data_IF_317486074992
#
_entry.id   IF_317486074992
#
_cell.length_a   1.000
_cell.length_b   1.000
_cell.length_c   1.000
_cell.angle_alpha   90.00
_cell.angle_beta   90.00
_cell.angle_gamma   90.00
#
_symmetry.space_group_name_H-M   'P 1'
#
loop_
_entity.id
_entity.type
_entity.pdbx_description
1 polymer ?
#
# COMPACT_ATOMS: atom_id res chain seq x y z
N UNK A 1 14.33 -29.20 -36.24
CA UNK A 1 14.92 -30.14 -35.92
C UNK A 1 14.08 -30.90 -34.77
N UNK A 2 14.45 -31.64 -34.61
CA UNK A 2 13.59 -33.00 -33.95
C UNK A 2 13.38 -32.14 -32.15
N UNK A 3 12.53 -32.50 -31.65
CA UNK A 3 12.12 -32.42 -30.32
C UNK A 3 12.67 -33.45 -29.33
N UNK A 4 13.77 -33.08 -28.25
CA UNK A 4 14.65 -33.94 -27.54
C UNK A 4 13.54 -34.71 -26.61
N UNK A 5 13.54 -35.94 -26.58
CA UNK A 5 12.81 -37.12 -25.35
C UNK A 5 11.43 -36.81 -26.71
N UNK A 6 11.06 -37.09 -27.77
CA UNK A 6 9.85 -37.00 -28.51
C UNK A 6 10.48 -38.20 -29.16
N UNK A 7 9.06 -39.29 -29.64
CA UNK A 7 9.84 -40.43 -30.40
C UNK A 7 9.41 -39.55 -31.96
N UNK A 8 10.46 -40.25 -32.62
CA UNK A 8 10.46 -40.01 -34.28
C UNK A 8 10.67 -40.63 -34.75
N UNK A 9 10.21 -40.96 -36.59
CA UNK A 9 10.78 -41.64 -37.41
C UNK A 9 11.69 -41.52 -38.13
N UNK A 10 12.51 -41.86 -38.15
CA UNK A 10 14.11 -41.73 -39.09
C UNK A 10 13.88 -42.35 -40.35
N UNK A 11 14.23 -41.72 -41.19
CA UNK A 11 14.02 -42.47 -43.05
C UNK A 11 15.36 -42.54 -43.31
N UNK A 12 15.80 -43.89 -43.81
CA UNK A 12 17.91 -43.66 -44.08
C UNK A 12 17.33 -44.65 -45.38
N UNK A 13 18.78 -44.86 -46.04
CA UNK A 13 18.41 -45.12 -47.52
C UNK A 13 19.44 -46.47 -47.28
N UNK A 14 19.24 -48.00 -47.77
CA UNK A 14 20.33 -48.42 -48.34
C UNK A 14 20.47 -48.68 -49.66
N UNK A 15 21.55 -48.37 -50.44
CA UNK A 15 21.89 -48.25 -51.85
C UNK A 15 22.62 -49.53 -52.42
N UNK A 16 22.19 -49.97 -53.42
CA UNK A 16 22.87 -50.91 -54.30
C UNK A 16 23.97 -50.48 -54.93
N UNK A 17 25.51 -50.91 -54.22
CA UNK A 17 26.58 -50.04 -55.09
C UNK A 17 26.75 -50.62 -56.43
N UNK A 18 26.23 -51.62 -56.90
CA UNK A 18 26.14 -52.20 -58.14
C UNK A 18 25.53 -51.44 -59.03
N UNK A 19 24.30 -51.76 -58.62
CA UNK A 19 23.02 -51.68 -59.53
C UNK A 19 23.15 -49.96 -59.63
N UNK A 20 23.61 -49.18 -58.91
CA UNK A 20 23.13 -47.61 -58.18
C UNK A 20 21.91 -47.51 -58.67
N UNK A 21 21.33 -48.36 -57.59
CA UNK A 21 19.78 -48.21 -57.43
C UNK A 21 19.26 -48.61 -55.68
N UNK A 22 18.29 -47.99 -55.52
CA UNK A 22 18.06 -48.25 -54.11
C UNK A 22 17.18 -49.25 -53.92
N UNK A 23 18.22 -50.09 -52.67
CA UNK A 23 17.59 -51.79 -52.60
C UNK A 23 16.44 -51.60 -51.94
N UNK A 24 15.87 -52.86 -52.83
CA UNK A 24 14.04 -53.10 -51.96
C UNK A 24 14.28 -54.34 -51.35
N UNK A 25 12.72 -54.29 -50.41
CA UNK A 25 12.82 -56.10 -49.53
C UNK A 25 14.57 -56.14 -48.65
N UNK A 26 14.98 -55.33 -48.22
CA UNK A 26 16.34 -55.98 -47.57
C UNK A 26 16.11 -55.55 -45.88
N UNK A 27 15.05 -55.24 -45.42
CA UNK A 27 14.87 -55.09 -44.07
C UNK A 27 15.56 -55.51 -43.19
N UNK A 28 15.42 -56.99 -43.14
CA UNK A 28 15.69 -58.32 -42.71
C UNK A 28 16.94 -58.34 -42.28
N UNK A 29 17.61 -57.63 -43.35
CA UNK A 29 19.57 -58.29 -43.44
C UNK A 29 19.80 -56.84 -42.72
N UNK A 30 19.22 -55.87 -42.48
CA UNK A 30 19.65 -54.55 -41.32
C UNK A 30 20.14 -54.79 -40.12
N UNK A 31 21.17 -54.40 -39.94
CA UNK A 31 21.53 -54.24 -38.59
C UNK A 31 21.67 -52.85 -38.01
N UNK A 32 20.87 -51.94 -37.29
CA UNK A 32 21.21 -50.66 -37.33
C UNK A 32 21.94 -50.27 -35.83
N UNK A 33 22.51 -49.31 -35.80
CA UNK A 33 23.13 -48.81 -34.75
C UNK A 33 22.53 -47.11 -34.16
N UNK A 34 21.78 -46.55 -33.15
CA UNK A 34 21.45 -45.14 -33.13
C UNK A 34 22.88 -44.66 -32.11
N UNK A 35 23.80 -43.98 -32.26
CA UNK A 35 24.74 -43.00 -31.85
C UNK A 35 24.36 -42.24 -31.33
N UNK A 36 24.02 -41.76 -29.83
CA UNK A 36 23.69 -40.86 -29.14
C UNK A 36 24.65 -40.56 -28.42
N UNK A 37 25.14 -39.22 -29.05
CA UNK A 37 26.04 -38.30 -28.32
C UNK A 37 27.66 -39.03 -28.40
N UNK A 38 27.77 -39.80 -29.80
CA UNK A 38 28.98 -40.68 -29.94
C UNK A 38 29.18 -42.16 -29.07
N UNK A 39 28.02 -42.51 -28.32
CA UNK A 39 27.58 -43.53 -28.11
C UNK A 39 26.55 -44.76 -28.48
N UNK A 40 26.93 -45.56 -29.29
CA UNK A 40 26.46 -46.51 -29.89
C UNK A 40 25.28 -47.51 -29.34
N UNK A 41 24.40 -47.69 -29.34
CA UNK A 41 23.41 -49.08 -29.08
C UNK A 41 22.80 -49.25 -29.98
N UNK A 42 21.90 -50.53 -29.75
CA UNK A 42 20.57 -50.88 -30.91
C UNK A 42 19.82 -50.41 -30.58
N UNK A 43 18.82 -49.83 -31.85
CA UNK A 43 17.46 -49.00 -31.77
C UNK A 43 16.53 -50.17 -31.11
N UNK A 44 15.91 -50.11 -30.70
CA UNK A 44 14.74 -50.56 -29.65
C UNK A 44 13.74 -51.02 -30.94
N UNK A 45 13.47 -51.21 -31.93
CA UNK A 45 11.83 -50.62 -32.81
C UNK A 45 13.08 -51.37 -34.13
N UNK A 46 12.37 -52.43 -34.73
CA UNK A 46 12.83 -52.64 -35.70
C UNK A 46 12.27 -51.52 -37.04
N UNK A 47 13.21 -52.15 -38.23
CA UNK A 47 12.75 -50.60 -39.18
C UNK A 47 12.06 -51.44 -40.50
N UNK A 48 11.35 -50.68 -40.87
CA UNK A 48 10.37 -51.04 -41.98
C UNK A 48 10.94 -50.69 -43.26
N UNK A 49 10.60 -51.28 -44.63
CA UNK A 49 10.84 -50.80 -45.99
C UNK A 49 9.41 -49.61 -46.39
N UNK A 50 9.22 -48.20 -46.75
CA UNK A 50 8.45 -47.06 -46.39
C UNK A 50 7.08 -47.69 -48.09
N UNK A 51 8.50 -47.91 -48.96
CA UNK A 51 7.66 -48.33 -50.60
C UNK A 51 8.79 -48.76 -51.47
N UNK A 52 8.37 -50.25 -51.53
CA UNK A 52 9.76 -50.45 -52.50
C UNK A 52 9.07 -50.09 -54.27
N UNK A 53 7.91 -49.69 -54.60
CA UNK A 53 7.49 -49.38 -55.80
C UNK A 53 7.31 -47.79 -56.33
N UNK A 54 7.82 -46.56 -55.60
CA UNK A 54 7.14 -45.08 -55.63
C UNK A 54 9.23 -44.59 -54.95
N UNK A 55 9.81 -45.30 -54.08
CA UNK A 55 10.84 -44.51 -53.48
C UNK A 55 11.52 -46.13 -52.94
N UNK A 56 12.52 -46.92 -53.73
CA UNK A 56 12.90 -48.09 -53.62
C UNK A 56 14.26 -47.83 -52.57
N UNK A 57 14.55 -48.39 -51.84
CA UNK A 57 15.97 -48.38 -51.02
C UNK A 57 15.42 -46.98 -50.25
N UNK A 58 14.58 -46.75 -49.74
CA UNK A 58 13.99 -45.99 -48.40
C UNK A 58 13.13 -46.63 -47.60
N UNK A 59 14.21 -46.60 -45.94
CA UNK A 59 13.48 -47.15 -44.85
C UNK A 59 13.16 -46.45 -43.53
N UNK A 60 12.84 -47.11 -42.89
CA UNK A 60 11.95 -45.95 -41.81
C UNK A 60 12.24 -46.97 -40.89
N UNK A 61 12.60 -46.24 -39.42
CA UNK A 61 12.74 -46.69 -38.13
C UNK A 61 12.05 -45.86 -37.06
N UNK A 62 11.54 -46.21 -36.46
CA UNK A 62 10.66 -45.15 -35.21
C UNK A 62 11.29 -45.29 -33.77
N UNK A 63 12.69 -44.27 -33.53
CA UNK A 63 13.21 -44.07 -32.27
C UNK A 63 12.19 -44.04 -31.09
N UNK A 64 12.71 -44.58 -29.91
CA UNK A 64 11.45 -43.69 -28.70
C UNK A 64 12.29 -42.61 -28.30
N UNK A 65 10.92 -41.70 -27.30
CA UNK A 65 11.62 -40.98 -26.24
C UNK A 65 13.00 -40.94 -25.66
N UNK A 66 13.20 -42.34 -25.05
CA UNK A 66 14.35 -42.37 -24.63
C UNK A 66 15.46 -42.74 -25.55
N UNK A 67 15.25 -42.50 -26.50
CA UNK A 67 16.58 -42.75 -27.46
C UNK A 67 16.88 -41.41 -28.20
N UNK A 68 15.56 -40.69 -27.79
CA UNK A 68 16.00 -39.19 -28.47
C UNK A 68 16.37 -38.59 -27.59
N UNK A 69 17.05 -38.83 -26.10
CA UNK A 69 17.63 -37.70 -24.99
C UNK A 69 18.96 -37.31 -24.74
N UNK A 70 19.09 -37.15 -26.33
CA UNK A 70 20.64 -36.92 -26.80
C UNK A 70 20.48 -35.24 -27.24
N UNK A 71 21.41 -34.74 -27.74
CA UNK A 71 21.63 -33.43 -28.25
C UNK A 71 21.71 -33.83 -30.04
N UNK A 72 22.73 -34.86 -30.44
CA UNK A 72 23.17 -35.72 -31.58
C UNK A 72 22.70 -36.64 -31.73
N UNK A 73 22.25 -37.15 -33.04
CA UNK A 73 22.32 -38.58 -32.69
C UNK A 73 22.38 -39.13 -34.58
N UNK A 74 22.80 -40.13 -34.86
CA UNK A 74 23.34 -40.75 -36.25
C UNK A 74 23.07 -41.87 -35.82
N UNK A 75 21.60 -42.30 -36.73
CA UNK A 75 21.48 -43.97 -37.21
C UNK A 75 22.28 -44.00 -38.46
N UNK A 76 23.04 -45.49 -38.41
CA UNK A 76 24.16 -46.08 -38.83
C UNK A 76 23.53 -47.11 -39.34
N UNK A 77 24.25 -47.98 -40.33
CA UNK A 77 24.32 -49.77 -39.93
C UNK A 77 25.01 -50.23 -40.81
N UNK A 78 24.87 -51.51 -41.21
CA UNK A 78 25.23 -52.90 -42.33
C UNK A 78 23.78 -53.15 -42.76
N UNK A 79 24.11 -53.67 -44.23
CA UNK A 79 23.24 -54.89 -44.72
C UNK A 79 24.32 -56.00 -44.86
N UNK A 80 23.55 -57.63 -44.42
CA UNK A 80 24.37 -58.19 -44.80
C UNK A 80 24.13 -59.45 -46.06
N UNK A 81 23.16 -58.42 -46.94
CA UNK A 81 23.45 -58.56 -48.44
C UNK A 81 24.29 -57.98 -49.10
N UNK A 82 25.26 -58.57 -49.80
CA UNK A 82 26.57 -58.02 -50.46
C UNK A 82 25.91 -56.83 -51.48
N UNK A 83 27.23 -55.87 -51.26
CA UNK A 83 27.08 -54.83 -52.17
C UNK A 83 25.78 -53.52 -51.96
N UNK A 84 25.26 -53.89 -50.37
CA UNK A 84 24.10 -52.89 -50.32
C UNK A 84 24.89 -52.13 -48.97
N UNK A 85 24.66 -50.92 -49.40
CA UNK A 85 25.89 -49.54 -48.41
C UNK A 85 24.23 -48.97 -47.51
N UNK A 86 24.10 -49.08 -46.33
CA UNK A 86 23.26 -48.21 -45.25
C UNK A 86 23.76 -46.96 -45.28
N UNK A 87 23.47 -45.99 -45.98
CA UNK A 87 23.74 -44.55 -45.74
C UNK A 87 23.10 -43.95 -44.41
N UNK A 88 24.39 -43.33 -43.51
CA UNK A 88 24.28 -42.62 -42.21
C UNK A 88 23.15 -41.48 -41.82
N UNK A 89 22.20 -41.54 -41.21
CA UNK A 89 21.45 -40.24 -41.24
C UNK A 89 21.79 -39.22 -40.06
N UNK A 90 21.69 -38.00 -39.62
CA UNK A 90 21.53 -37.17 -38.55
C UNK A 90 20.80 -36.83 -38.36
N UNK A 91 20.34 -36.34 -36.79
CA UNK A 91 19.24 -36.00 -36.70
C UNK A 91 19.86 -35.44 -35.23
N UNK A 92 19.38 -33.93 -35.22
CA UNK A 92 19.72 -33.13 -34.35
C UNK A 92 18.29 -32.24 -33.64
N UNK A 93 18.69 -32.57 -32.17
CA UNK A 93 17.35 -32.18 -31.44
C UNK A 93 17.58 -30.77 -30.64
N UNK A 94 16.32 -30.69 -30.51
CA UNK A 94 15.89 -29.12 -29.81
C UNK A 94 15.84 -29.37 -28.16
N UNK A 95 15.82 -28.32 -27.56
CA UNK A 95 15.17 -28.74 -26.27
C UNK A 95 13.84 -27.29 -25.93
N UNK A 96 13.08 -27.85 -26.93
CA UNK A 96 11.86 -26.96 -26.26
C UNK A 96 10.81 -27.63 -25.98
N UNK A 97 9.55 -26.93 -25.11
CA UNK A 97 8.18 -27.64 -24.68
C UNK A 97 7.77 -28.17 -26.06
N UNK A 98 6.85 -29.37 -25.16
CA UNK A 98 6.32 -30.23 -26.85
C UNK A 98 4.92 -29.61 -27.31
N UNK A 99 4.20 -29.04 -26.27
CA UNK A 99 3.33 -28.35 -26.63
C UNK A 99 2.96 -27.38 -27.55
N UNK A 100 2.09 -27.31 -28.20
CA UNK A 100 1.84 -26.23 -29.25
C UNK A 100 2.03 -24.94 -28.62
N UNK A 101 2.56 -24.17 -29.87
CA UNK A 101 2.79 -22.90 -29.18
C UNK A 101 1.66 -21.80 -28.72
N UNK A 102 1.31 -21.27 -27.04
CA UNK A 102 0.06 -20.45 -27.33
C UNK A 102 -0.57 -22.18 -26.42
N UNK A 103 -0.51 -22.92 -26.28
CA UNK A 103 -1.14 -23.91 -25.76
C UNK A 103 -0.35 -23.76 -23.84
N UNK A 104 -1.23 -24.87 -23.01
CA UNK A 104 -0.72 -25.11 -21.66
C UNK A 104 0.71 -25.62 -22.11
N UNK A 105 1.62 -25.36 -21.24
CA UNK A 105 3.16 -25.63 -21.30
C UNK A 105 4.12 -25.23 -22.40
N UNK A 106 3.43 -24.64 -23.43
CA UNK A 106 4.03 -24.15 -24.79
C UNK A 106 4.52 -22.92 -24.81
N UNK A 107 5.32 -22.65 -25.89
CA UNK A 107 5.95 -21.25 -25.81
C UNK A 107 4.77 -20.32 -26.03
N UNK A 108 5.14 -18.67 -25.52
CA UNK A 108 4.24 -17.60 -25.88
C UNK A 108 3.85 -17.16 -27.25
N UNK A 109 3.27 -17.07 -27.39
CA UNK A 109 2.57 -16.41 -28.79
C UNK A 109 2.57 -14.92 -28.93
N UNK A 110 3.22 -13.94 -29.65
CA UNK A 110 2.89 -12.54 -30.23
C UNK A 110 1.72 -12.20 -30.83
N UNK A 111 1.10 -11.28 -29.81
CA UNK A 111 -0.37 -10.63 -30.41
C UNK A 111 0.12 -9.41 -31.83
N UNK A 112 -0.85 -9.05 -32.72
CA UNK A 112 -0.20 -8.51 -33.80
C UNK A 112 0.30 -6.73 -33.43
N UNK A 113 0.43 -6.71 -31.91
CA UNK A 113 0.96 -5.43 -31.54
C UNK A 113 3.10 -5.53 -30.93
N UNK A 114 2.94 -6.69 -30.89
CA UNK A 114 4.46 -7.38 -30.58
C UNK A 114 4.28 -8.11 -29.29
N UNK A 115 3.20 -7.86 -28.30
CA UNK A 115 3.10 -8.34 -26.92
C UNK A 115 2.74 -9.69 -26.60
N UNK A 116 3.26 -10.46 -25.68
CA UNK A 116 3.04 -11.80 -25.76
C UNK A 116 1.93 -11.85 -24.55
N UNK A 117 0.34 -11.69 -24.86
CA UNK A 117 -0.77 -12.19 -23.75
C UNK A 117 -0.39 -13.30 -23.11
N UNK A 118 -0.79 -13.17 -21.89
CA UNK A 118 -0.08 -14.34 -20.61
C UNK A 118 -1.02 -14.36 -19.37
N UNK A 119 -1.90 -15.25 -19.24
CA UNK A 119 -2.33 -15.24 -17.98
C UNK A 119 -0.86 -15.51 -16.56
N UNK A 120 -0.11 -14.54 -16.51
CA UNK A 120 0.73 -14.99 -15.19
C UNK A 120 0.36 -15.42 -13.90
N UNK A 121 0.14 -16.64 -13.33
CA UNK A 121 -0.29 -16.86 -12.02
C UNK A 121 0.21 -16.69 -10.97
N UNK A 122 1.70 -17.34 -11.53
CA UNK A 122 2.90 -16.23 -10.56
C UNK A 122 4.14 -16.18 -11.28
N UNK A 123 4.88 -15.27 -10.46
CA UNK A 123 6.36 -15.14 -10.60
C UNK A 123 6.79 -16.00 -9.67
N UNK A 124 7.59 -16.79 -9.63
CA UNK A 124 8.47 -17.58 -8.44
C UNK A 124 9.52 -17.13 -7.87
N UNK A 125 9.77 -16.49 -6.86
CA UNK A 125 10.89 -16.02 -6.32
C UNK A 125 12.10 -16.33 -5.93
N UNK A 126 11.36 -18.27 -5.43
CA UNK A 126 11.70 -19.00 -4.71
C UNK A 126 13.10 -19.21 -5.37
N UNK A 127 13.62 -18.89 -6.34
CA UNK A 127 14.74 -19.81 -6.71
C UNK A 127 16.22 -19.02 -7.38
N UNK A 128 15.50 -17.96 -6.96
CA UNK A 128 16.65 -17.09 -5.76
C UNK A 128 17.48 -17.06 -4.79
N UNK A 129 18.05 -16.90 -4.20
CA UNK A 129 18.51 -16.89 -2.64
C UNK A 129 18.33 -15.83 -1.74
N UNK A 130 17.38 -15.07 -1.95
CA UNK A 130 16.61 -14.15 -1.48
C UNK A 130 15.37 -12.90 -1.83
N UNK A 131 14.41 -14.13 -2.61
CA UNK A 131 12.69 -14.11 -2.49
C UNK A 131 12.40 -12.70 -3.38
N UNK A 132 13.45 -12.72 -4.35
CA UNK A 132 13.30 -10.77 -5.13
C UNK A 132 12.70 -11.33 -6.62
N UNK A 133 11.48 -10.69 -6.81
CA UNK A 133 11.16 -10.76 -8.10
C UNK A 133 11.25 -9.52 -9.04
N UNK A 134 12.09 -8.99 -9.86
CA UNK A 134 13.07 -7.62 -10.11
C UNK A 134 12.00 -7.83 -11.73
N UNK A 135 10.96 -6.61 -11.27
CA UNK A 135 10.21 -6.38 -12.93
C UNK A 135 11.00 -4.81 -13.48
N UNK A 136 11.66 -5.11 -14.18
CA UNK A 136 12.37 -3.87 -15.09
C UNK A 136 11.20 -3.19 -16.13
N UNK A 137 10.16 -2.57 -15.77
CA UNK A 137 9.45 -2.12 -16.99
C UNK A 137 9.57 -0.47 -16.96
N UNK A 138 8.99 -0.31 -18.12
CA UNK A 138 8.98 1.40 -18.46
C UNK A 138 7.50 1.93 -17.52
N UNK A 139 7.32 1.12 -17.92
CA UNK A 139 4.91 1.57 -16.88
C UNK A 139 4.91 0.45 -16.60
N UNK A 140 3.65 0.78 -15.39
CA UNK A 140 3.32 -0.43 -15.01
C UNK A 140 2.07 -0.53 -14.86
N UNK A 141 0.68 -0.88 -15.40
CA UNK A 141 -0.25 -0.82 -15.74
C UNK A 141 -1.21 -2.08 -14.79
N UNK A 142 -1.76 -1.29 -13.67
CA UNK A 142 -2.58 -2.50 -13.19
C UNK A 142 -3.97 -2.04 -12.84
N UNK A 143 -5.13 -2.46 -13.69
CA UNK A 143 -6.19 -2.38 -13.98
C UNK A 143 -6.82 -3.87 -13.41
N UNK A 144 -8.26 -3.69 -12.53
CA UNK A 144 -9.06 -4.83 -12.79
C UNK A 144 -10.36 -4.47 -13.56
N UNK A 145 -11.01 -5.56 -14.40
CA UNK A 145 -12.18 -5.16 -15.30
C UNK A 145 -13.43 -5.55 -14.18
N UNK A 146 -13.36 -5.66 -13.21
CA UNK A 146 -14.32 -6.13 -12.16
C UNK A 146 -14.39 -5.15 -11.23
N UNK A 147 -15.44 -4.72 -10.61
CA UNK A 147 -15.91 -3.94 -9.77
C UNK A 147 -15.84 -4.49 -8.20
N UNK A 148 -15.69 -5.35 -8.14
CA UNK A 148 -15.75 -6.20 -7.04
C UNK A 148 -14.42 -6.63 -6.39
N UNK A 149 -13.42 -6.26 -7.23
CA UNK A 149 -11.99 -7.12 -7.23
C UNK A 149 -11.17 -6.06 -7.21
N UNK A 150 -10.00 -5.73 -5.88
CA UNK A 150 -8.98 -4.77 -6.27
C UNK A 150 -8.15 -5.62 -7.29
N UNK A 151 -7.60 -4.27 -8.18
CA UNK A 151 -6.59 -4.14 -9.15
C UNK A 151 -5.20 -4.80 -8.25
N UNK A 152 -4.71 -4.53 -7.22
CA UNK A 152 -3.60 -5.06 -6.71
C UNK A 152 -4.15 -5.16 -5.15
N UNK A 153 -3.52 -6.75 -4.57
CA UNK A 153 -3.56 -6.71 -3.31
C UNK A 153 -1.83 -7.08 -2.75
N UNK A 154 -1.42 -6.21 -2.01
CA UNK A 154 -0.03 -6.21 -1.30
C UNK A 154 -0.08 -6.54 0.14
N UNK A 155 0.88 -7.39 0.75
CA UNK A 155 0.92 -7.94 1.66
C UNK A 155 2.22 -8.04 2.45
N UNK A 156 2.31 -7.45 3.58
CA UNK A 156 3.58 -7.94 3.91
C UNK A 156 3.89 -8.86 4.50
N UNK A 157 5.43 -9.62 5.26
CA UNK A 157 5.33 -10.51 5.47
C UNK A 157 4.37 -10.91 7.13
N UNK A 158 3.99 -11.60 7.52
CA UNK A 158 3.32 -11.45 8.76
C UNK A 158 4.51 -12.65 9.95
N UNK A 159 4.62 -11.82 10.80
CA UNK A 159 6.04 -12.41 11.70
C UNK A 159 5.74 -13.36 12.09
N UNK A 160 6.29 -14.47 12.28
CA UNK A 160 6.53 -16.04 12.61
C UNK A 160 6.62 -16.10 14.05
N UNK A 161 6.01 -16.78 14.85
CA UNK A 161 6.01 -16.98 16.48
C UNK A 161 7.53 -17.15 16.92
N UNK A 162 7.89 -15.70 17.37
CA UNK A 162 9.38 -15.44 18.01
C UNK A 162 9.59 -14.07 18.27
N UNK A 163 9.70 -13.93 16.42
CA UNK A 163 9.72 -12.44 15.94
C UNK A 163 8.63 -11.58 15.31
N UNK A 164 7.43 -10.39 16.31
CA UNK A 164 7.02 -10.34 16.39
C UNK A 164 7.12 -8.84 14.92
N UNK A 165 8.17 -8.89 14.40
CA UNK A 165 8.20 -7.82 13.50
C UNK A 165 7.67 -7.79 12.07
N UNK A 166 5.91 -7.75 11.74
CA UNK A 166 5.96 -7.88 10.26
C UNK A 166 6.95 -6.91 8.89
N UNK A 167 6.72 -8.09 7.83
CA UNK A 167 7.56 -7.15 6.73
C UNK A 167 6.96 -5.68 6.33
N UNK A 168 7.36 -4.90 6.14
CA UNK A 168 6.76 -3.99 5.52
C UNK A 168 5.98 -4.37 3.76
N UNK A 169 4.97 -4.16 3.70
CA UNK A 169 4.59 -4.35 2.30
C UNK A 169 4.34 -3.73 1.19
N UNK A 170 4.77 -2.70 1.84
CA UNK A 170 4.90 -1.42 0.29
C UNK A 170 6.50 -1.06 0.96
N UNK A 171 6.98 -0.25 -0.21
CA UNK A 171 8.26 0.97 0.05
C UNK A 171 8.53 1.68 -0.92
N UNK A 172 7.83 2.58 -0.74
CA UNK A 172 7.52 3.50 -1.96
C UNK A 172 8.51 4.69 -1.77
N UNK A 173 9.42 4.64 -2.46
CA UNK A 173 11.02 6.27 -2.70
C UNK A 173 10.46 6.72 -3.73
N UNK A 174 10.45 8.11 -3.33
CA UNK A 174 10.05 9.27 -4.49
C UNK A 174 11.83 9.41 -4.95
N UNK A 175 11.83 9.30 -6.38
CA UNK A 175 12.90 9.61 -7.26
C UNK A 175 13.81 11.21 -7.16
N UNK A 176 15.50 11.12 -6.70
CA UNK A 176 15.79 12.29 -6.28
C UNK A 176 15.46 13.21 -7.73
N UNK A 177 16.27 14.74 -7.21
CA UNK A 177 15.97 15.10 -8.79
C UNK A 177 17.56 14.97 -9.09
N UNK A 178 17.64 14.47 -10.70
CA UNK A 178 19.08 14.49 -11.02
C UNK A 178 19.30 15.64 -11.99
N UNK A 179 20.74 16.53 -11.02
CA UNK A 179 21.44 17.48 -11.67
C UNK A 179 21.57 18.73 -10.70
N UNK A 180 22.98 18.65 -10.96
CA UNK A 180 24.36 19.15 -10.11
C UNK A 180 24.23 20.55 -10.11
N UNK A 181 23.11 21.60 -10.82
CA UNK A 181 22.52 23.02 -11.03
C UNK A 181 21.65 22.84 -10.86
N UNK A 182 21.15 23.57 -9.51
CA UNK A 182 20.02 23.72 -8.85
C UNK A 182 18.63 23.93 -9.26
N UNK A 183 17.76 23.45 -9.41
CA UNK A 183 16.33 23.74 -9.98
C UNK A 183 15.55 22.69 -10.26
N UNK A 184 16.16 20.99 -10.36
CA UNK A 184 15.28 20.09 -10.59
C UNK A 184 14.79 19.68 -9.43
N UNK A 185 12.84 19.58 -9.72
CA UNK A 185 11.92 18.70 -8.74
C UNK A 185 12.33 17.66 -8.12
N UNK A 186 11.98 17.10 -7.21
CA UNK A 186 11.98 15.55 -6.78
C UNK A 186 10.59 15.33 -7.54
N UNK A 187 11.07 14.18 -7.39
CA UNK A 187 9.71 13.21 -8.13
C UNK A 187 8.75 12.91 -7.23
N UNK A 188 7.20 12.66 -7.09
CA UNK A 188 6.57 12.07 -5.84
C UNK A 188 7.18 10.47 -5.68
N UNK A 189 6.71 10.26 -4.57
CA UNK A 189 6.89 8.58 -4.07
C UNK A 189 5.27 8.13 -4.51
N UNK A 190 4.15 8.47 -4.11
CA UNK A 190 3.48 8.42 -4.23
C UNK A 190 2.40 9.72 -4.42
N UNK A 191 1.54 9.95 -5.88
CA UNK A 191 0.98 10.80 -6.57
C UNK A 191 -0.41 10.33 -6.98
N UNK A 192 -0.99 10.92 -6.03
CA UNK A 192 -2.90 10.00 -6.08
C UNK A 192 -3.66 11.59 -6.82
N UNK A 193 -4.56 10.86 -8.06
CA UNK A 193 -5.32 12.25 -8.38
C UNK A 193 -6.42 11.60 -8.31
N UNK A 194 -7.74 12.29 -7.85
CA UNK A 194 -9.13 11.53 -7.47
C UNK A 194 -9.45 11.31 -9.29
N UNK A 195 -10.25 10.73 -9.51
CA UNK A 195 -11.03 10.83 -11.13
C UNK A 195 -11.90 11.83 -10.90
N UNK A 196 -12.22 12.73 -12.37
CA UNK A 196 -13.18 14.00 -12.20
C UNK A 196 -14.74 13.16 -11.76
N UNK A 197 -15.83 13.83 -11.03
CA UNK A 197 -16.88 13.31 -10.54
C UNK A 197 -17.66 13.67 -12.17
N UNK A 198 -18.09 12.02 -12.68
CA UNK A 198 -19.33 12.23 -13.81
C UNK A 198 -20.62 11.70 -12.57
N UNK A 199 -21.46 12.78 -12.96
CA UNK A 199 -22.59 12.75 -12.44
C UNK A 199 -23.12 13.47 -10.88
N UNK A 200 -24.25 13.02 -10.36
CA UNK A 200 -25.35 13.10 -8.85
C UNK A 200 -25.01 11.63 -8.36
N UNK A 201 -23.88 12.12 -7.26
CA UNK A 201 -23.88 10.96 -6.44
C UNK A 201 -22.94 10.41 -5.49
N UNK A 202 -22.06 10.21 -4.27
CA UNK A 202 -21.10 9.81 -4.26
C UNK A 202 -20.24 10.67 -4.39
N UNK A 203 -19.27 11.69 -3.22
CA UNK A 203 -18.00 11.95 -3.12
C UNK A 203 -16.83 10.94 -3.56
N UNK A 204 -16.03 11.15 -5.17
CA UNK A 204 -14.96 11.03 -5.03
C UNK A 204 -13.98 11.23 -4.35
N UNK A 205 -13.72 9.67 -3.65
CA UNK A 205 -12.12 9.92 -2.80
C UNK A 205 -10.79 9.27 -3.22
N UNK A 206 -9.92 10.55 -3.63
CA UNK A 206 -9.00 10.23 -4.58
C UNK A 206 -7.99 9.31 -3.95
N UNK A 207 -7.62 9.05 -2.14
CA UNK A 207 -6.81 8.17 -1.19
C UNK A 207 -8.03 8.23 -0.24
N UNK A 208 -8.26 7.27 0.50
CA UNK A 208 -8.86 6.58 1.57
C UNK A 208 -7.68 5.65 2.42
N UNK A 209 -7.67 6.31 3.43
CA UNK A 209 -6.02 6.11 4.65
C UNK A 209 -7.43 5.49 5.66
N UNK A 210 -7.48 3.93 5.90
CA UNK A 210 -8.10 3.17 6.92
C UNK A 210 -6.73 2.64 7.97
N UNK A 211 -6.48 3.63 9.15
CA UNK A 211 -5.36 2.85 9.79
C UNK A 211 -6.54 2.40 11.09
N UNK A 212 -6.63 0.95 11.26
CA UNK A 212 -7.22 0.32 12.19
C UNK A 212 -6.13 -0.68 13.21
N UNK A 213 -5.72 -0.30 14.34
CA UNK A 213 -4.98 -1.40 15.07
C UNK A 213 -4.81 -1.60 16.62
N UNK A 214 -5.43 -2.83 16.87
CA UNK A 214 -5.88 -3.05 18.10
C UNK A 214 -3.95 -2.75 19.18
N UNK A 215 -3.97 -2.19 19.96
CA UNK A 215 -2.99 -1.77 20.52
C UNK A 215 -2.43 -0.48 20.81
N UNK A 216 -2.42 0.51 20.74
CA UNK A 216 -1.66 1.90 21.08
C UNK A 216 -0.67 2.31 19.97
N UNK A 217 -1.03 1.88 18.59
CA UNK A 217 -0.32 2.17 17.77
C UNK A 217 -0.65 3.46 17.12
N UNK A 218 0.12 4.22 16.35
CA UNK A 218 -0.33 5.51 15.07
C UNK A 218 -0.59 5.04 13.74
N UNK A 219 -2.12 5.70 13.65
CA UNK A 219 -2.41 5.38 12.19
C UNK A 219 -2.11 5.80 11.48
N UNK A 220 -1.57 7.11 11.54
CA UNK A 220 -1.17 8.06 10.31
C UNK A 220 -0.10 8.78 11.39
N UNK A 221 1.17 8.13 10.46
CA UNK A 221 2.67 8.89 11.19
C UNK A 221 3.13 10.33 9.94
N UNK A 222 2.84 11.20 9.99
CA UNK A 222 3.51 12.03 9.10
C UNK A 222 4.26 12.92 9.60
N UNK A 223 5.73 13.06 9.55
CA UNK A 223 6.79 13.23 10.32
C UNK A 223 7.50 14.45 9.11
N UNK A 224 8.11 15.15 9.08
CA UNK A 224 8.82 15.87 8.68
C UNK A 224 10.90 16.73 8.73
N UNK A 225 11.68 16.68 7.88
CA UNK A 225 12.49 16.73 8.49
C UNK A 225 13.08 18.13 8.21
N UNK A 226 14.01 19.25 9.19
CA UNK A 226 14.38 20.42 8.77
C UNK A 226 13.78 21.60 8.29
N UNK A 227 12.89 21.77 9.41
CA UNK A 227 11.88 23.23 8.69
C UNK A 227 11.29 23.01 7.59
N UNK A 228 11.11 21.92 7.02
CA UNK A 228 9.81 21.87 5.99
C UNK A 228 8.53 21.32 6.31
N UNK A 229 7.44 21.66 5.77
CA UNK A 229 5.70 21.74 6.41
C UNK A 229 5.81 20.09 6.02
N UNK A 230 5.89 19.16 6.32
CA UNK A 230 5.37 18.00 6.47
C UNK A 230 4.07 17.15 5.65
N UNK A 231 2.96 18.42 5.96
CA UNK A 231 1.43 18.24 5.50
C UNK A 231 1.24 19.43 5.40
N UNK A 232 0.48 19.92 4.08
CA UNK A 232 -0.42 21.05 3.90
C UNK A 232 -1.53 20.34 3.34
N UNK A 233 -2.29 20.88 4.31
CA UNK A 233 -3.88 20.76 3.71
C UNK A 233 -4.61 22.16 3.34
N UNK A 234 -5.19 21.96 2.14
CA UNK A 234 -5.84 23.33 1.27
C UNK A 234 -6.95 22.63 0.52
N UNK A 235 -8.16 23.63 0.71
CA UNK A 235 -9.48 23.45 0.18
C UNK A 235 -9.46 24.34 -0.80
N UNK A 236 -10.62 24.41 -1.66
CA UNK A 236 -10.72 25.36 -2.48
C UNK A 236 -12.12 25.63 -2.09
N UNK A 237 -13.36 26.03 -1.32
CA UNK A 237 -13.69 26.40 -0.81
C UNK A 237 -14.48 26.69 0.66
N UNK A 238 -14.88 27.55 1.17
CA UNK A 238 -15.22 28.21 2.62
C UNK A 238 -16.15 27.49 3.48
N UNK A 239 -16.53 26.54 2.88
CA UNK A 239 -17.58 25.85 3.39
C UNK A 239 -17.10 24.68 3.52
N UNK A 240 -16.12 24.15 3.62
CA UNK A 240 -14.99 22.68 3.59
C UNK A 240 -14.32 22.47 4.77
N UNK A 241 -14.74 22.16 5.52
CA UNK A 241 -13.55 21.49 6.59
C UNK A 241 -12.12 20.58 6.00
N UNK A 242 -10.94 21.57 6.14
CA UNK A 242 -10.34 20.95 5.67
C UNK A 242 -9.54 19.70 6.38
N UNK A 243 -9.83 20.02 7.63
CA UNK A 243 -9.50 19.11 9.06
C UNK A 243 -10.77 19.53 9.86
N UNK A 244 -11.44 18.02 9.58
CA UNK A 244 -12.37 17.63 10.52
C UNK A 244 -11.44 16.43 11.41
N UNK A 245 -11.75 16.90 12.55
CA UNK A 245 -11.13 15.78 13.98
C UNK A 245 -12.44 15.37 14.60
N UNK A 246 -12.65 14.12 14.71
CA UNK A 246 -14.37 13.23 15.35
C UNK A 246 -13.56 12.43 15.94
N UNK A 247 -14.11 12.63 17.25
CA UNK A 247 -13.91 11.17 18.43
C UNK A 247 -15.27 11.06 19.47
N UNK A 248 -14.90 10.01 20.00
CA UNK A 248 -16.30 9.66 20.68
C UNK A 248 -15.83 10.36 22.30
N UNK A 249 -14.76 10.19 23.02
CA UNK A 249 -14.18 10.71 23.81
C UNK A 249 -12.89 11.83 23.86
N UNK A 250 -13.46 12.66 23.38
CA UNK A 250 -12.72 14.34 23.41
C UNK A 250 -11.28 14.00 22.63
N UNK A 251 -11.12 15.10 21.97
CA UNK A 251 -10.14 15.27 20.73
C UNK A 251 -8.63 15.59 22.20
N UNK A 252 -7.90 15.12 21.67
CA UNK A 252 -6.40 14.88 22.95
C UNK A 252 -6.23 16.04 22.79
N UNK A 253 -4.66 16.70 23.34
CA UNK A 253 -4.18 17.78 23.22
C UNK A 253 -3.58 18.67 21.43
N UNK A 254 -3.97 19.42 20.77
CA UNK A 254 -3.86 19.66 19.72
C UNK A 254 -2.78 20.85 20.26
N UNK A 255 -1.56 20.78 19.88
CA UNK A 255 -0.19 21.63 19.85
C UNK A 255 0.07 22.22 18.81
N UNK A 256 -0.46 23.68 18.60
CA UNK A 256 0.00 24.37 17.33
C UNK A 256 -0.61 25.77 17.64
N UNK A 257 0.04 26.55 17.02
CA UNK A 257 -0.46 27.79 16.49
C UNK A 257 -1.62 28.28 15.54
N UNK A 258 -2.66 28.11 16.51
CA UNK A 258 -4.06 28.51 15.78
C UNK A 258 -4.01 30.10 15.60
N UNK A 259 -4.05 30.44 14.25
CA UNK A 259 -4.90 32.10 13.77
C UNK A 259 -5.73 31.73 13.37
N UNK A 260 -6.63 32.53 13.90
CA UNK A 260 -8.00 32.60 13.56
C UNK A 260 -9.24 32.66 14.42
N UNK A 261 -10.33 32.57 14.35
CA UNK A 261 -11.43 32.96 15.28
C UNK A 261 -11.53 31.18 16.05
N UNK A 262 -11.21 31.06 17.34
CA UNK A 262 -11.74 29.99 18.25
C UNK A 262 -13.68 30.45 18.74
N UNK A 263 -13.89 29.49 18.07
CA UNK A 263 -15.57 29.55 19.07
C UNK A 263 -15.93 29.14 20.19
N UNK A 264 -15.75 28.42 20.70
CA UNK A 264 -15.50 28.53 22.10
C UNK A 264 -13.95 28.10 22.65
N UNK A 265 -13.79 28.59 23.19
CA UNK A 265 -12.57 28.35 25.00
C UNK A 265 -13.81 28.01 25.78
N UNK A 266 -13.75 26.95 26.53
CA UNK A 266 -14.14 26.84 28.01
C UNK A 266 -12.98 27.21 28.75
N UNK A 267 -13.30 28.54 29.18
CA UNK A 267 -12.64 29.35 30.05
C UNK A 267 -12.74 29.07 31.38
N UNK A 268 -12.00 28.98 32.58
CA UNK A 268 -13.15 28.92 33.99
C UNK A 268 -13.12 30.58 34.27
N UNK A 269 -12.97 31.49 33.45
CA UNK A 269 -13.16 33.08 33.63
C UNK A 269 -14.59 33.44 33.26
N UNK A 270 -15.34 34.21 34.30
CA UNK A 270 -16.68 34.37 34.07
C UNK A 270 -16.90 35.23 33.11
N UNK A 271 -18.24 35.26 32.05
CA UNK A 271 -18.16 35.55 30.61
C UNK A 271 -19.16 37.32 31.20
N UNK A 272 -17.91 38.07 29.99
CA UNK A 272 -18.97 39.43 30.11
C UNK A 272 -20.57 39.49 29.93
N UNK A 273 -20.99 40.73 30.76
CA UNK A 273 -22.26 40.66 30.28
C UNK A 273 -23.29 39.15 30.55
N UNK A 274 -22.95 38.44 31.56
CA UNK A 274 -23.35 37.18 31.79
C UNK A 274 -23.32 37.09 33.76
N UNK A 275 -24.98 37.19 34.04
CA UNK A 275 -24.43 36.60 35.41
C UNK A 275 -23.77 35.80 35.85
N UNK A 276 -23.19 35.92 37.30
CA UNK A 276 -22.24 35.50 38.41
C UNK A 276 -22.71 34.69 39.06
N UNK A 277 -23.52 33.63 39.21
CA UNK A 277 -24.15 33.29 40.68
C UNK A 277 -22.90 32.71 42.00
N UNK A 278 -23.50 32.63 42.96
CA UNK A 278 -22.82 32.49 43.86
C UNK A 278 -21.60 32.87 44.37
N UNK A 279 -21.04 34.06 43.60
CA UNK A 279 -19.74 34.74 43.99
C UNK A 279 -19.38 34.93 45.36
N UNK A 280 -18.45 34.29 46.02
CA UNK A 280 -18.75 34.18 47.79
C UNK A 280 -17.56 35.05 48.14
N UNK A 281 -17.39 35.96 49.31
CA UNK A 281 -15.80 36.41 49.77
C UNK A 281 -16.50 36.49 51.02
N UNK A 282 -15.49 36.75 52.00
CA UNK A 282 -15.35 36.57 53.09
C UNK A 282 -15.22 37.99 54.20
N UNK A 283 -16.26 37.94 54.91
CA UNK A 283 -15.65 39.42 55.71
C UNK A 283 -15.14 39.28 57.29
N UNK A 284 -14.43 40.41 57.48
CA UNK A 284 -13.75 40.16 58.73
C UNK A 284 -13.81 41.16 59.52
N UNK A 285 -14.10 40.92 60.93
CA UNK A 285 -14.05 41.81 61.86
C UNK A 285 -13.61 43.06 61.76
N UNK A 286 -13.49 44.26 62.31
CA UNK A 286 -12.70 45.43 61.82
C UNK A 286 -11.53 45.60 63.42
N UNK A 287 -11.70 45.10 64.37
CA UNK A 287 -11.11 45.00 65.07
C UNK A 287 -10.10 44.19 65.97
N UNK A 288 -10.71 42.45 65.59
CA UNK A 288 -10.22 41.14 65.61
C UNK A 288 -9.39 40.38 64.12
N UNK A 289 -9.77 41.01 63.34
CA UNK A 289 -9.55 40.55 61.80
C UNK A 289 -10.12 38.84 61.61
N UNK A 290 -11.10 38.29 62.84
CA UNK A 290 -11.75 37.60 62.52
C UNK A 290 -12.75 37.20 61.90
N UNK A 291 -13.16 36.21 60.82
CA UNK A 291 -14.37 35.89 60.13
C UNK A 291 -15.62 36.29 60.87
N UNK A 292 -16.64 37.68 59.73
CA UNK A 292 -17.41 37.51 61.12
C UNK A 292 -19.16 37.46 60.14
N UNK A 293 -19.93 37.15 60.64
CA UNK A 293 -20.98 36.76 60.65
C UNK A 293 -22.43 37.87 61.45
N UNK A 294 -23.43 37.65 60.76
CA UNK A 294 -24.75 38.31 60.69
C UNK A 294 -24.42 39.62 60.33
N UNK A 295 -23.70 40.11 59.66
CA UNK A 295 -23.89 41.54 58.94
C UNK A 295 -24.58 41.56 57.41
N UNK A 296 -24.97 43.21 57.54
CA UNK A 296 -25.37 43.74 56.57
C UNK A 296 -24.90 44.17 55.88
N UNK A 297 -24.09 43.56 54.71
CA UNK A 297 -23.28 43.93 53.75
C UNK A 297 -23.85 44.90 52.57
N UNK A 298 -22.93 46.01 52.03
CA UNK A 298 -22.92 46.68 51.14
C UNK A 298 -22.47 46.47 50.29
N UNK A 299 -23.28 45.81 49.04
CA UNK A 299 -22.27 46.02 47.57
C UNK A 299 -22.27 46.71 46.26
N UNK A 300 -20.79 47.33 46.09
CA UNK A 300 -20.38 47.88 45.34
C UNK A 300 -19.89 47.79 44.45
N UNK A 301 -19.56 48.25 42.67
CA UNK A 301 -19.06 47.49 41.89
C UNK A 301 -18.54 48.83 41.40
N UNK A 302 -16.75 48.75 40.62
CA UNK A 302 -16.44 49.85 39.39
C UNK A 302 -16.40 49.03 38.53
N UNK A 303 -16.78 49.42 37.49
CA UNK A 303 -17.10 48.73 35.98
C UNK A 303 -15.52 49.50 35.43
N UNK A 304 -14.38 49.12 35.40
CA UNK A 304 -13.66 49.64 33.70
C UNK A 304 -12.90 50.88 34.62
N UNK A 305 -12.39 50.86 35.98
CA UNK A 305 -12.17 52.08 36.76
C UNK A 305 -13.32 53.44 36.82
N UNK A 306 -14.53 53.27 36.58
CA UNK A 306 -15.58 54.23 36.69
C UNK A 306 -15.58 53.95 38.59
N UNK A 307 -16.47 54.79 39.07
CA UNK A 307 -16.93 55.07 40.14
C UNK A 307 -17.82 53.76 40.91
N UNK A 308 -17.83 53.95 41.68
CA UNK A 308 -18.60 52.72 43.04
C UNK A 308 -20.04 53.18 42.58
N UNK A 309 -20.53 52.17 42.19
CA UNK A 309 -22.22 51.92 42.50
C UNK A 309 -23.08 50.40 42.59
N UNK A 310 -23.79 50.46 43.31
CA UNK A 310 -24.61 49.81 43.91
C UNK A 310 -24.97 48.33 42.87
N UNK A 311 -24.19 47.28 43.45
CA UNK A 311 -24.71 46.04 42.64
C UNK A 311 -26.23 45.82 42.91
N UNK A 312 -26.64 45.30 41.44
CA UNK A 312 -27.90 44.81 41.19
C UNK A 312 -28.83 43.97 42.12
N UNK A 313 -28.06 43.46 43.04
CA UNK A 313 -28.66 42.26 43.71
C UNK A 313 -27.72 42.13 45.31
N UNK A 314 -28.49 41.74 46.38
CA UNK A 314 -28.35 41.66 48.00
C UNK A 314 -27.66 40.65 47.86
N UNK A 315 -26.52 40.71 49.08
CA UNK A 315 -25.39 40.30 49.80
C UNK A 315 -26.45 38.92 50.76
N UNK A 316 -26.09 37.61 50.81
CA UNK A 316 -26.53 36.62 51.66
C UNK A 316 -25.65 35.97 52.45
N UNK A 317 -25.98 35.77 53.40
CA UNK A 317 -24.88 35.17 54.24
C UNK A 317 -24.75 33.86 54.24
N UNK A 318 -23.60 33.04 54.24
CA UNK A 318 -23.74 31.62 54.16
C UNK A 318 -22.83 31.31 55.58
N UNK A 319 -22.72 31.42 56.05
CA UNK A 319 -22.22 31.36 58.04
C UNK A 319 -20.66 31.42 57.85
N UNK A 320 -20.00 31.28 58.88
CA UNK A 320 -18.27 31.35 59.34
C UNK A 320 -17.88 32.52 58.77
N UNK A 321 -18.96 33.82 58.33
CA UNK A 321 -18.31 34.92 57.85
C UNK A 321 -18.01 34.97 56.80
N UNK A 322 -18.15 33.74 55.93
CA UNK A 322 -18.26 33.59 54.36
C UNK A 322 -19.53 34.33 53.62
N UNK A 323 -19.90 34.97 52.93
CA UNK A 323 -20.86 35.60 52.47
C UNK A 323 -20.91 35.21 50.86
N UNK A 324 -22.13 35.50 50.01
CA UNK A 324 -21.80 35.62 48.19
C UNK A 324 -23.05 36.26 48.13
N UNK A 325 -23.02 36.86 46.88
CA UNK A 325 -23.74 37.69 46.16
C UNK A 325 -24.25 37.00 44.64
N UNK A 326 -25.22 37.00 43.56
CA UNK A 326 -25.41 36.40 42.73
C UNK A 326 -25.30 37.99 41.73
N UNK A 327 -24.54 37.92 40.90
CA UNK A 327 -24.10 38.89 40.19
C UNK A 327 -24.84 39.61 38.98
N UNK A 328 -25.37 40.18 38.79
CA UNK A 328 -26.23 40.35 37.31
C UNK A 328 -25.60 40.31 36.22
N UNK A 329 -26.04 40.26 34.79
CA UNK A 329 -25.06 40.84 33.79
C UNK A 329 -24.46 42.11 33.59
N UNK A 330 -25.21 42.95 34.53
CA UNK A 330 -24.99 44.40 34.32
C UNK A 330 -24.27 44.54 35.29
N UNK A 331 -23.75 43.49 36.37
CA UNK A 331 -22.72 43.54 37.31
C UNK A 331 -21.12 43.45 36.56
N UNK A 332 -21.82 42.21 35.89
CA UNK A 332 -20.67 41.81 34.99
C UNK A 332 -19.92 42.19 33.64
N UNK A 333 -20.36 43.68 33.47
CA UNK A 333 -20.36 43.95 31.69
C UNK A 333 -18.94 44.91 31.78
N UNK A 334 -18.18 44.55 32.19
CA UNK A 334 -16.75 45.07 31.81
C UNK A 334 -15.78 44.21 32.11
N UNK A 335 -14.81 44.95 31.36
CA UNK A 335 -13.48 43.67 31.05
C UNK A 335 -12.50 43.92 32.71
N UNK A 336 -12.28 44.88 33.30
CA UNK A 336 -12.20 44.35 34.66
C UNK A 336 -13.06 45.31 35.95
N UNK A 337 -13.42 44.35 37.14
CA UNK A 337 -14.46 44.76 37.75
C UNK A 337 -13.65 44.69 39.27
N UNK A 338 -13.67 45.75 39.51
CA UNK A 338 -13.81 45.98 40.88
C UNK A 338 -15.13 46.17 42.25
N UNK A 339 -14.99 44.81 42.62
CA UNK A 339 -15.91 44.55 43.73
C UNK A 339 -15.66 44.96 45.24
N UNK A 340 -16.47 46.19 45.55
CA UNK A 340 -16.24 46.50 46.86
C UNK A 340 -17.70 45.67 48.12
N UNK A 341 -17.38 45.59 49.25
CA UNK A 341 -17.88 44.75 50.07
C UNK A 341 -17.94 45.53 51.42
N UNK A 342 -18.88 45.90 51.95
CA UNK A 342 -18.51 47.03 53.22
C UNK A 342 -19.84 46.91 54.01
N UNK A 343 -19.55 46.89 55.91
CA UNK A 343 -20.30 46.74 56.62
C UNK A 343 -19.85 47.05 57.93
N UNK A 344 -20.54 47.46 58.94
CA UNK A 344 -20.45 48.60 60.12
C UNK A 344 -19.80 47.39 60.94
N UNK A 345 -18.46 47.41 61.59
CA UNK A 345 -17.81 46.48 62.41
C UNK A 345 -16.84 45.74 61.57
N UNK A 346 -16.95 45.84 60.41
CA UNK A 346 -16.28 44.72 59.61
C UNK A 346 -14.97 45.70 58.67
N UNK A 347 -14.08 45.28 58.11
CA UNK A 347 -13.16 45.31 56.88
C UNK A 347 -13.72 45.78 55.61
N UNK A 348 -13.91 46.61 54.80
CA UNK A 348 -13.69 46.63 53.25
C UNK A 348 -13.11 45.29 52.97
N UNK A 349 -13.72 44.95 52.01
CA UNK A 349 -13.24 43.77 51.47
C UNK A 349 -13.19 44.55 49.60
N UNK A 350 -12.21 44.09 49.03
CA UNK A 350 -11.91 44.54 47.64
C UNK A 350 -11.21 43.73 46.66
N UNK A 351 -12.09 43.13 45.53
CA UNK A 351 -11.90 41.57 44.87
C UNK A 351 -12.12 42.21 43.52
N UNK A 352 -11.00 42.12 42.84
CA UNK A 352 -11.07 42.57 41.31
C UNK A 352 -11.04 41.12 40.40
N UNK A 353 -12.06 41.18 39.70
CA UNK A 353 -12.54 39.85 38.61
C UNK A 353 -12.11 40.41 37.39
N UNK A 354 -11.83 39.84 36.80
CA UNK A 354 -11.56 39.48 34.86
C UNK A 354 -12.25 39.02 34.19
N UNK A 355 -13.07 39.57 33.37
CA UNK A 355 -14.43 38.30 32.66
C UNK A 355 -13.54 38.53 30.98
N UNK A 356 -14.00 37.35 30.46
CA UNK A 356 -13.57 36.74 29.38
C UNK A 356 -14.91 37.75 28.36
N UNK A 357 -14.26 37.79 27.38
CA UNK A 357 -15.35 38.76 26.26
C UNK A 357 -15.79 37.67 24.73
#
# INVERSE_FOLDING_TARGET
MASRGQSIVVTYVAWDTVNNVGKTGDVANHTLRWIKDGTAAAPTNAASEIDATNVPGVYKITLTTAECTCDSGTLAGKSSTANISIMPKDVTFEQLPTAAPGATNGLGILSATGAIPSNVTQINGSLTNGNNAILKLKSLDIQSDASTISSLNIVGFNGTGGDNNGGKAVNITGGAAFGSSGNGSGGDGIYIVGGPKLGSGTIGRALRILANGTGGGGGVYISGTYGQTPVTIETDSITAYPIRLIHDSGIGTLYGNISGSINNVSTSRPVKNVGYDNFMFPMFDSSTKSPKTGLSVTAERAIDGNPFSPCSNAVAELGSGVYRISLSASDMNGDKIMFRFTATGADDQLIEVFTQG
#
